data_IF_927526790042
#
_entry.id   IF_927526790042
#
_cell.length_a   1.000
_cell.length_b   1.000
_cell.length_c   1.000
_cell.angle_alpha   90.00
_cell.angle_beta   90.00
_cell.angle_gamma   90.00
#
_symmetry.space_group_name_H-M   'P 1'
#
loop_
_entity.id
_entity.type
_entity.pdbx_description
1 polymer ?
#
# COMPACT_ATOMS: atom_id res chain seq x y z
N UNK A 1 -24.12 -21.64 1.71
CA UNK A 1 -22.96 -21.28 2.21
C UNK A 1 -21.85 -21.62 1.12
N UNK A 2 -21.66 -20.06 0.10
CA UNK A 2 -20.60 -20.41 -0.91
C UNK A 2 -18.70 -20.74 -0.20
N UNK A 3 -18.36 -21.70 -0.21
CA UNK A 3 -16.97 -21.76 0.06
C UNK A 3 -16.04 -21.17 0.07
N UNK A 4 -14.88 -21.08 0.92
CA UNK A 4 -14.18 -20.10 1.70
C UNK A 4 -13.36 -20.66 -0.16
N UNK A 5 -12.75 -19.15 -0.86
CA UNK A 5 -11.48 -19.17 -1.49
C UNK A 5 -10.59 -19.73 -1.61
N UNK A 6 -9.83 -21.04 -1.87
CA UNK A 6 -8.73 -21.61 -1.53
C UNK A 6 -7.02 -20.54 -1.39
N UNK A 7 -7.59 -19.39 -2.57
CA UNK A 7 -6.36 -18.37 -2.65
C UNK A 7 -7.20 -17.32 -3.68
N UNK A 8 -6.36 -16.06 -2.94
CA UNK A 8 -6.98 -14.55 -3.71
C UNK A 8 -5.82 -14.07 -4.59
N UNK A 9 -6.44 -13.61 -5.98
CA UNK A 9 -5.55 -13.13 -6.82
C UNK A 9 -6.10 -11.74 -6.82
N UNK A 10 -5.00 -10.55 -6.59
CA UNK A 10 -5.50 -9.32 -6.66
C UNK A 10 -4.83 -8.86 -7.97
N UNK A 11 -5.78 -8.37 -8.38
CA UNK A 11 -5.86 -7.22 -10.04
C UNK A 11 -5.99 -6.13 -9.79
N UNK A 12 -5.87 -5.49 -8.26
CA UNK A 12 -6.96 -4.29 -8.34
C UNK A 12 -8.03 -3.84 -7.97
N UNK A 13 -9.04 -4.79 -8.59
CA UNK A 13 -10.52 -4.29 -9.26
C UNK A 13 -11.44 -5.45 -9.19
N UNK A 14 -11.11 -6.51 -8.75
CA UNK A 14 -12.09 -7.72 -8.71
C UNK A 14 -12.27 -8.24 -7.21
N UNK A 15 -11.57 -7.82 -6.59
CA UNK A 15 -11.49 -8.35 -5.32
C UNK A 15 -13.15 -7.90 -4.54
N UNK A 16 -13.52 -8.88 -3.84
CA UNK A 16 -14.74 -9.17 -3.82
C UNK A 16 -14.95 -9.45 -1.91
N UNK A 17 -16.74 -8.87 -1.29
CA UNK A 17 -16.46 -9.45 0.20
C UNK A 17 -16.16 -10.60 0.60
N UNK A 18 -16.68 -12.15 -0.09
CA UNK A 18 -16.26 -13.35 0.01
C UNK A 18 -15.00 -13.43 0.25
N UNK A 19 -13.53 -12.77 -0.53
CA UNK A 19 -12.17 -12.60 -0.24
C UNK A 19 -12.36 -12.15 1.19
N UNK A 20 -12.27 -10.98 1.32
CA UNK A 20 -12.47 -10.03 2.94
C UNK A 20 -13.00 -11.03 3.93
N UNK A 21 -14.07 -11.87 4.00
CA UNK A 21 -14.74 -12.60 4.80
C UNK A 21 -13.69 -13.85 5.05
N UNK A 22 -13.09 -14.61 3.91
CA UNK A 22 -12.06 -15.40 3.96
C UNK A 22 -10.84 -14.99 4.74
N UNK A 23 -9.93 -13.66 4.34
CA UNK A 23 -9.01 -13.55 5.08
C UNK A 23 -8.74 -12.89 6.69
N UNK A 24 -10.68 -12.26 6.79
CA UNK A 24 -10.92 -11.79 8.25
C UNK A 24 -10.63 -13.10 9.25
N UNK A 25 -11.66 -14.37 8.78
CA UNK A 25 -11.22 -15.46 8.94
C UNK A 25 -10.03 -16.12 9.22
N UNK A 26 -9.22 -16.22 8.49
CA UNK A 26 -7.39 -16.96 8.96
C UNK A 26 -6.59 -16.44 7.58
N UNK A 27 -5.42 -17.06 7.66
CA UNK A 27 -4.57 -16.96 6.59
C UNK A 27 -5.00 -17.65 5.19
N UNK A 28 -5.25 -17.08 4.14
CA UNK A 28 -5.42 -17.47 2.62
C UNK A 28 -4.18 -17.03 1.60
N UNK A 29 -3.42 -18.13 1.18
CA UNK A 29 -2.79 -17.59 0.14
C UNK A 29 -3.17 -16.58 -0.96
N UNK A 30 -2.23 -15.38 -0.62
CA UNK A 30 -2.77 -14.17 -1.86
C UNK A 30 -1.51 -13.93 -3.12
N UNK A 31 -2.12 -13.89 -3.80
CA UNK A 31 -1.12 -13.38 -5.22
C UNK A 31 -1.61 -12.33 -5.69
N UNK A 32 -0.58 -11.54 -6.83
CA UNK A 32 -0.67 -10.46 -7.29
C UNK A 32 -0.86 -10.66 -8.54
N UNK A 33 -1.79 -10.41 -9.57
CA UNK A 33 -2.11 -11.01 -11.07
C UNK A 33 -0.70 -10.40 -11.93
N UNK A 34 -0.31 -10.98 -12.89
CA UNK A 34 0.99 -10.36 -13.94
C UNK A 34 0.48 -9.14 -14.00
N UNK A 35 -0.56 -9.08 -14.81
CA UNK A 35 -0.78 -7.87 -15.47
C UNK A 35 -1.09 -6.43 -14.10
N UNK A 36 -0.99 -6.80 -12.95
CA UNK A 36 -0.71 -6.19 -11.93
C UNK A 36 0.40 -5.26 -11.83
N UNK A 37 1.01 -6.56 -11.56
CA UNK A 37 2.39 -6.24 -11.62
C UNK A 37 3.27 -5.58 -12.99
N UNK A 38 2.46 -5.36 -14.01
CA UNK A 38 2.84 -4.83 -15.09
C UNK A 38 2.68 -3.30 -15.12
N UNK A 39 1.35 -2.87 -14.47
CA UNK A 39 0.63 -1.95 -14.44
C UNK A 39 1.49 -1.26 -12.86
N UNK A 40 1.82 -2.04 -12.06
CA UNK A 40 2.74 -1.41 -11.19
C UNK A 40 4.04 -0.98 -11.61
N UNK A 41 4.58 -1.15 -12.56
CA UNK A 41 6.29 -0.99 -12.89
C UNK A 41 5.73 -0.06 -14.11
N UNK A 42 4.80 0.18 -14.33
CA UNK A 42 4.37 1.52 -15.56
C UNK A 42 4.39 2.47 -14.85
N UNK A 43 3.54 2.36 -13.67
CA UNK A 43 3.22 3.44 -12.61
C UNK A 43 4.58 4.13 -12.36
N UNK A 44 5.92 3.33 -11.87
CA UNK A 44 6.73 3.40 -11.20
C UNK A 44 8.03 4.23 -12.19
N UNK A 45 7.50 3.89 -13.64
CA UNK A 45 8.45 4.03 -14.84
C UNK A 45 7.99 5.70 -14.97
N UNK A 46 6.54 6.01 -14.81
CA UNK A 46 6.15 7.30 -14.98
C UNK A 46 6.86 8.36 -14.08
N UNK A 47 6.46 8.18 -12.56
CA UNK A 47 7.08 8.41 -11.65
C UNK A 47 8.76 8.88 -11.70
N UNK A 48 9.49 8.15 -12.15
CA UNK A 48 10.45 8.00 -12.55
C UNK A 48 11.23 9.32 -13.18
N UNK A 49 10.57 8.88 -14.44
CA UNK A 49 10.61 10.15 -16.18
C UNK A 49 10.15 11.15 -15.53
N UNK A 50 9.25 11.60 -14.66
CA UNK A 50 8.98 13.21 -13.99
C UNK A 50 10.18 13.51 -12.96
N UNK A 51 10.67 12.97 -12.21
CA UNK A 51 12.06 13.10 -11.30
C UNK A 51 13.16 14.00 -12.68
N UNK A 52 13.98 12.27 -12.85
CA UNK A 52 14.30 13.04 -14.22
C UNK A 52 14.14 14.39 -15.42
N UNK A 53 13.13 14.36 -15.80
CA UNK A 53 12.74 16.25 -16.32
C UNK A 53 12.98 16.89 -15.11
N UNK A 54 13.22 16.82 -14.09
CA UNK A 54 13.25 18.19 -12.95
C UNK A 54 11.96 18.74 -12.51
N UNK A 55 10.71 18.18 -12.97
CA UNK A 55 9.36 18.06 -12.50
C UNK A 55 9.30 18.47 -11.13
N UNK A 56 7.99 19.31 -10.75
CA UNK A 56 7.75 19.65 -9.16
C UNK A 56 6.50 18.76 -9.03
N UNK A 57 6.18 17.18 -8.26
CA UNK A 57 5.49 16.68 -8.13
C UNK A 57 5.04 16.73 -6.91
N UNK A 58 3.46 17.16 -6.36
CA UNK A 58 3.50 16.92 -4.79
C UNK A 58 3.65 15.21 -4.58
N UNK A 59 4.33 15.83 -3.30
CA UNK A 59 4.24 14.74 -2.50
C UNK A 59 5.78 12.84 -2.91
N UNK A 60 6.23 13.84 -4.27
CA UNK A 60 6.86 13.30 -4.63
C UNK A 60 8.70 14.11 -4.44
N UNK A 61 8.52 14.94 -4.85
CA UNK A 61 9.99 15.99 -4.56
C UNK A 61 9.37 17.41 -3.75
N UNK A 62 8.36 17.16 -3.68
CA UNK A 62 7.64 18.71 -2.28
C UNK A 62 6.83 18.00 -1.03
N UNK A 63 7.54 19.29 -0.07
CA UNK A 63 6.65 18.88 1.03
C UNK A 63 5.04 18.82 0.80
N UNK A 64 4.22 18.12 2.23
CA UNK A 64 2.85 18.19 2.00
C UNK A 64 1.95 18.99 2.63
N UNK A 65 1.00 18.74 2.49
CA UNK A 65 0.11 19.95 3.03
C UNK A 65 0.36 21.66 2.85
N UNK A 66 0.46 22.43 3.97
CA UNK A 66 0.75 23.79 3.97
C UNK A 66 2.32 23.78 2.75
N UNK A 67 3.60 22.23 3.44
CA UNK A 67 4.51 23.01 2.67
C UNK A 67 4.50 22.31 0.97
N UNK A 68 3.17 22.06 0.22
CA UNK A 68 2.73 21.49 -1.13
C UNK A 68 4.03 21.96 -2.23
N UNK A 69 4.36 23.23 -1.83
CA UNK A 69 4.71 23.82 -3.15
C UNK A 69 6.29 24.49 -2.56
N UNK A 70 6.96 23.65 -1.42
CA UNK A 70 7.94 23.69 -1.20
C UNK A 70 8.95 22.84 -1.90
N UNK A 71 10.06 22.91 -2.75
CA UNK A 71 10.69 22.21 -3.57
C UNK A 71 11.36 21.31 -2.52
N UNK A 72 12.07 19.84 -2.37
CA UNK A 72 12.83 19.19 -1.56
C UNK A 72 13.57 18.50 -2.16
N UNK A 73 15.12 18.66 -1.32
CA UNK A 73 16.23 18.17 -2.50
C UNK A 73 16.33 16.36 -2.47
N UNK A 74 16.58 15.88 -3.47
CA UNK A 74 16.60 14.89 -3.87
C UNK A 74 17.62 14.06 -2.82
N UNK A 75 18.42 14.52 -1.61
CA UNK A 75 19.44 13.83 -0.77
C UNK A 75 18.57 13.85 0.04
N UNK A 76 17.38 15.05 0.11
CA UNK A 76 16.08 15.02 1.44
C UNK A 76 14.79 13.75 1.16
N UNK A 77 14.65 13.19 0.39
CA UNK A 77 13.82 12.74 -0.11
C UNK A 77 13.37 11.26 0.68
N UNK A 78 14.08 10.65 1.21
CA UNK A 78 14.37 9.48 1.87
C UNK A 78 13.84 9.86 3.33
N UNK A 79 14.54 11.31 4.26
CA UNK A 79 14.02 11.38 4.80
C UNK A 79 12.68 12.01 5.44
N UNK A 80 12.32 12.78 4.26
CA UNK A 80 11.13 13.23 4.44
C UNK A 80 10.26 11.94 3.73
N UNK A 81 10.51 10.52 3.33
CA UNK A 81 9.12 9.77 3.11
C UNK A 81 9.14 9.04 4.98
N UNK A 82 10.06 8.88 5.41
CA UNK A 82 10.29 8.03 6.86
C UNK A 82 9.60 9.50 7.78
N UNK A 83 10.04 10.20 7.57
CA UNK A 83 9.32 11.48 8.25
C UNK A 83 7.98 11.66 8.48
N UNK A 84 7.32 11.65 7.07
CA UNK A 84 5.84 11.63 6.56
C UNK A 84 5.30 10.33 7.49
N UNK A 85 5.87 9.23 7.19
CA UNK A 85 5.17 8.06 7.97
C UNK A 85 5.25 8.33 9.47
N UNK A 86 6.36 8.55 10.62
CA UNK A 86 6.42 8.38 11.56
C UNK A 86 5.53 10.33 12.43
N UNK A 87 5.42 11.13 11.57
CA UNK A 87 4.63 12.10 12.10
C UNK A 87 3.06 11.67 11.82
N UNK A 88 2.69 10.91 11.02
CA UNK A 88 1.33 10.55 10.82
C UNK A 88 1.12 9.25 11.28
N UNK A 89 2.00 8.25 11.90
CA UNK A 89 1.48 7.37 13.10
C UNK A 89 1.21 8.16 14.63
N UNK A 90 0.23 8.47 14.36
CA UNK A 90 -0.66 9.40 15.40
C UNK A 90 -1.77 8.88 16.24
N UNK A 91 -2.19 7.36 15.87
CA UNK A 91 -3.61 6.57 15.80
C UNK A 91 -3.42 6.63 17.40
N UNK A 92 -4.57 6.42 18.45
CA UNK A 92 -4.41 6.38 19.70
C UNK A 92 -5.82 5.09 19.88
N UNK A 93 -5.57 4.52 21.19
CA UNK A 93 -6.83 3.40 21.73
C UNK A 93 -6.13 2.64 21.11
N UNK A 94 -7.25 0.78 22.20
CA UNK A 94 -6.98 0.06 21.78
C UNK A 94 -6.35 -0.25 20.40
N UNK A 95 -6.09 -1.45 19.95
CA UNK A 95 -5.61 -2.00 18.88
C UNK A 95 -6.77 -2.25 18.19
N UNK A 96 -6.87 -2.07 16.80
CA UNK A 96 -8.40 -3.21 15.90
C UNK A 96 -8.20 -4.58 16.43
N UNK A 97 -9.38 -5.32 16.41
CA UNK A 97 -8.93 -6.48 15.96
C UNK A 97 -8.54 -6.98 14.76
N UNK A 98 -7.55 -8.28 15.03
CA UNK A 98 -6.20 -8.62 14.14
C UNK A 98 -6.84 -9.27 12.42
N UNK A 99 -7.95 -9.67 12.80
CA UNK A 99 -9.22 -9.93 11.23
C UNK A 99 -9.01 -8.70 10.65
N UNK A 100 -9.47 -7.57 11.47
CA UNK A 100 -9.62 -5.93 10.38
C UNK A 100 -8.32 -5.62 9.71
N UNK A 101 -6.99 -5.56 10.51
CA UNK A 101 -6.08 -5.34 10.46
C UNK A 101 -5.42 -5.82 9.10
N UNK A 102 -5.92 -7.18 9.16
CA UNK A 102 -5.53 -8.07 8.32
C UNK A 102 -6.28 -8.18 6.85
N UNK A 103 -7.78 -7.33 6.82
CA UNK A 103 -8.20 -6.93 5.90
C UNK A 103 -7.74 -5.53 5.28
N UNK A 104 -7.63 -4.55 6.33
CA UNK A 104 -6.66 -3.87 5.46
C UNK A 104 -5.59 -3.95 4.33
N UNK A 105 -4.50 -4.60 5.51
CA UNK A 105 -3.30 -4.79 4.99
C UNK A 105 -4.01 -5.56 3.32
N UNK A 106 -4.44 -6.21 2.99
CA UNK A 106 -5.08 -6.59 1.41
C UNK A 106 -5.74 -5.91 0.79
N UNK A 107 -6.54 -5.50 1.50
CA UNK A 107 -7.09 -3.55 0.56
C UNK A 107 -6.44 -2.73 0.24
N UNK A 108 -4.99 -2.67 1.08
CA UNK A 108 -4.19 -1.34 0.74
C UNK A 108 -3.29 -2.16 -0.14
N UNK A 109 -3.35 -3.15 -0.39
CA UNK A 109 -2.05 -4.17 -1.21
C UNK A 109 -2.87 -4.16 -2.93
N UNK A 110 -4.38 -5.04 -2.51
CA UNK A 110 -5.38 -4.08 -3.77
C UNK A 110 -5.40 -3.21 -4.35
N UNK A 111 -5.31 -1.89 -3.53
CA UNK A 111 -5.45 -0.38 -4.31
C UNK A 111 -3.89 -0.35 -5.06
N UNK A 112 -3.11 -0.72 -4.55
CA UNK A 112 -1.29 -0.50 -5.06
C UNK A 112 -1.73 -1.34 -6.42
N UNK A 113 -2.17 -2.37 -6.65
CA UNK A 113 -2.25 -2.99 -7.90
C UNK A 113 -3.18 -2.63 -8.42
N UNK A 114 -3.99 -1.28 -8.52
CA UNK A 114 -4.27 -0.57 -9.84
C UNK A 114 -3.51 -0.20 -10.58
N UNK A 115 -2.21 0.10 -10.08
CA UNK A 115 -1.57 0.84 -10.74
C UNK A 115 -1.36 2.64 -11.17
N UNK A 116 -1.78 2.88 -9.91
CA UNK A 116 -2.04 4.92 -9.86
C UNK A 116 -1.23 5.13 -8.78
N UNK A 117 -0.48 4.67 -8.26
CA UNK A 117 0.00 5.28 -7.04
C UNK A 117 1.50 5.31 -6.96
N UNK A 118 2.42 4.98 -8.34
CA UNK A 118 3.66 5.05 -8.48
C UNK A 118 4.49 4.31 -7.48
N UNK A 119 4.14 3.37 -6.66
CA UNK A 119 4.60 2.75 -5.64
C UNK A 119 5.53 1.48 -5.95
N UNK A 120 7.22 1.49 -5.61
CA UNK A 120 7.88 0.80 -6.00
C UNK A 120 7.56 -1.19 -5.79
N UNK A 121 8.09 -1.73 -7.07
CA UNK A 121 7.21 -3.08 -6.46
C UNK A 121 7.36 -4.17 -5.07
N UNK A 122 9.27 -3.24 -4.64
CA UNK A 122 9.40 -4.07 -3.75
C UNK A 122 8.28 -3.40 -2.72
N UNK A 123 7.93 -2.65 -2.06
CA UNK A 123 6.91 -2.27 -1.23
C UNK A 123 5.57 -3.28 -1.33
N UNK A 124 5.23 -2.96 -2.87
CA UNK A 124 3.89 -3.83 -2.51
C UNK A 124 4.49 -5.81 -2.64
N UNK A 125 5.33 -6.28 -2.62
CA UNK A 125 6.44 -7.42 -2.42
C UNK A 125 6.38 -7.35 -0.69
N UNK A 126 6.96 -6.87 -0.54
CA UNK A 126 6.79 -6.88 1.20
C UNK A 126 5.49 -6.91 1.99
N UNK A 127 4.81 -5.60 1.65
CA UNK A 127 3.05 -6.12 2.13
C UNK A 127 2.59 -7.34 1.69
N UNK A 128 2.64 -8.12 0.87
CA UNK A 128 2.03 -9.03 0.22
C UNK A 128 3.02 -10.41 1.25
N UNK A 129 4.38 -10.37 1.52
CA UNK A 129 4.62 -11.11 2.61
C UNK A 129 4.36 -11.12 3.80
N UNK A 130 4.37 -9.93 4.31
CA UNK A 130 3.85 -9.79 5.69
C UNK A 130 1.96 -10.34 6.22
N UNK A 131 1.43 -10.06 4.60
CA UNK A 131 0.20 -10.88 5.15
C UNK A 131 -0.06 -12.65 4.62
N UNK A 132 0.50 -12.64 3.79
CA UNK A 132 1.26 -14.07 3.28
C UNK A 132 1.34 -15.12 4.69
N UNK A 133 2.50 -14.10 5.75
CA UNK A 133 3.11 -14.36 6.89
C UNK A 133 2.31 -14.40 8.30
N UNK A 134 1.32 -13.80 7.91
CA UNK A 134 0.10 -13.40 9.08
C UNK A 134 0.70 -12.16 10.36
N UNK A 135 1.74 -11.49 9.34
CA UNK A 135 2.58 -10.69 10.18
C UNK A 135 2.18 -9.24 9.95
N UNK A 136 0.71 -9.16 10.87
CA UNK A 136 -0.19 -7.93 10.74
C UNK A 136 0.10 -7.01 11.93
N UNK A 137 0.57 -5.60 10.93
CA UNK A 137 0.65 -4.37 11.75
C UNK A 137 0.13 -4.08 12.92
N UNK A 138 0.23 -4.00 14.02
CA UNK A 138 -0.64 -3.35 14.83
C UNK A 138 -1.55 -1.63 14.68
N UNK A 139 -2.68 -1.59 14.12
CA UNK A 139 -3.44 -0.24 14.34
C UNK A 139 -4.10 0.09 15.02
N UNK A 140 -3.75 1.02 16.07
CA UNK A 140 -4.92 1.95 16.86
C UNK A 140 -6.48 2.24 16.46
N UNK A 141 -7.48 2.20 17.13
CA UNK A 141 -9.04 2.38 15.95
C UNK A 141 -9.08 3.91 16.20
N UNK A 142 -8.74 4.38 16.59
CA UNK A 142 -9.11 6.24 16.45
C UNK A 142 -7.72 6.68 15.99
N UNK A 143 -7.77 8.38 15.34
CA UNK A 143 -7.52 8.57 14.58
C UNK A 143 -7.09 9.00 13.63
#
# INVERSE_FOLDING_TARGET
MKKDPTKIVLDGFSLDLQSLSAVSRGRVPVQVAPAAWDRIRASRRCVEAFIHQGKVVYGLNTGFGKLASVHIPDSEINALQRNLVLSHACGVGPAIPHEIARVILLLKINTLCTGYSGVRPEVVESLLQLLNHDVIPVMPCKG
#
